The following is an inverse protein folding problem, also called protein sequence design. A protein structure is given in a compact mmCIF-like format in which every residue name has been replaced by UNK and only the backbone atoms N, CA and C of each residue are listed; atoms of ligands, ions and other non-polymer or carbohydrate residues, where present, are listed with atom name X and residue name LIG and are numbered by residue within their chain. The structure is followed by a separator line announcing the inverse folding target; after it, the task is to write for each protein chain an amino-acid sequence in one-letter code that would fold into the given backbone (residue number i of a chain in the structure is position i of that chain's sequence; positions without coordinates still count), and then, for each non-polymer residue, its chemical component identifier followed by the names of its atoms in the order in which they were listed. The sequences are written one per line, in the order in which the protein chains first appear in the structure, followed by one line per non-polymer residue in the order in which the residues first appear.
data_IF_588448845375
#
_entry.id   IF_588448845375
#
_cell.length_a   1.000
_cell.length_b   1.000
_cell.length_c   1.000
_cell.angle_alpha   90.00
_cell.angle_beta   90.00
_cell.angle_gamma   90.00
#
_symmetry.space_group_name_H-M   'P 1'
#
loop_
_entity.id
_entity.type
_entity.pdbx_description
1 polymer ?
#
# COMPACT_ATOMS: atom_id res chain seq x y z
N UNK A 1 20.22 17.31 -1.48
CA UNK A 1 19.49 16.79 -2.25
C UNK A 1 18.28 16.19 -2.31
N UNK A 2 18.42 14.90 -1.24
CA UNK A 2 17.19 14.08 -1.00
C UNK A 2 15.60 14.91 -0.05
N UNK A 3 15.95 16.36 0.09
CA UNK A 3 15.02 16.90 0.27
C UNK A 3 14.11 17.09 -0.30
N UNK A 4 13.48 17.31 -1.39
CA UNK A 4 13.00 17.78 -2.90
C UNK A 4 11.47 17.06 -2.94
N UNK A 5 12.46 15.32 -2.74
CA UNK A 5 10.96 14.33 -3.10
C UNK A 5 9.95 14.30 -2.41
N UNK A 6 10.71 14.91 -1.05
CA UNK A 6 9.29 14.65 0.25
C UNK A 6 8.19 15.71 -0.34
N UNK A 7 8.40 16.74 -0.28
CA UNK A 7 7.74 18.18 -0.50
C UNK A 7 6.75 17.98 -1.32
N UNK A 8 7.01 17.79 -2.51
CA UNK A 8 5.99 16.63 -3.74
C UNK A 8 5.01 16.08 -3.64
N UNK A 9 5.63 15.35 -2.40
CA UNK A 9 4.21 13.99 -2.11
C UNK A 9 3.52 14.98 -1.33
N UNK A 10 3.96 15.54 -0.02
CA UNK A 10 3.09 16.31 0.60
C UNK A 10 2.17 17.68 0.03
N UNK A 11 1.97 17.73 -1.26
CA UNK A 11 0.63 18.12 -2.16
C UNK A 11 -0.69 17.05 -1.94
N UNK A 12 -1.25 17.36 -0.95
CA UNK A 12 -2.57 16.76 -1.25
C UNK A 12 -3.21 15.96 -2.18
N UNK A 13 -3.02 16.64 -3.65
CA UNK A 13 -3.05 15.86 -4.77
C UNK A 13 -2.43 14.46 -5.20
N UNK A 14 -1.40 14.76 -4.76
CA UNK A 14 -0.23 13.88 -5.46
C UNK A 14 -0.88 12.53 -4.25
N UNK A 15 -1.24 12.69 -3.29
CA UNK A 15 -1.48 11.48 -2.18
C UNK A 15 -2.80 10.75 -2.73
N UNK A 16 -3.42 12.02 -3.25
CA UNK A 16 -5.23 11.40 -3.47
C UNK A 16 -5.61 10.68 -4.78
N UNK A 17 -4.28 10.99 -5.89
CA UNK A 17 -3.97 10.29 -7.42
C UNK A 17 -3.59 9.07 -6.64
N UNK A 18 -3.00 8.75 -6.10
CA UNK A 18 -1.98 7.39 -5.67
C UNK A 18 -3.06 6.33 -4.74
N UNK A 19 -3.61 7.42 -3.88
CA UNK A 19 -4.97 6.39 -3.25
C UNK A 19 -6.00 5.89 -4.47
N UNK A 20 -6.22 6.93 -4.99
CA UNK A 20 -7.22 6.05 -6.21
C UNK A 20 -6.58 5.56 -7.16
N UNK A 21 -5.10 5.16 -7.41
CA UNK A 21 -4.63 4.15 -8.16
C UNK A 21 -4.30 3.02 -7.26
N UNK A 22 -4.31 2.81 -6.16
CA UNK A 22 -4.89 1.55 -5.27
C UNK A 22 -5.90 1.22 -5.81
N UNK A 23 -6.99 1.77 -5.60
CA UNK A 23 -8.21 1.37 -5.32
C UNK A 23 -8.45 0.27 -7.15
N UNK A 24 -8.00 1.02 -8.39
CA UNK A 24 -7.74 0.29 -9.65
C UNK A 24 -6.91 -0.54 -9.62
N UNK A 25 -5.76 -0.66 -8.72
CA UNK A 25 -4.49 -1.61 -8.91
C UNK A 25 -4.98 -3.34 -8.77
N UNK A 26 -5.71 -3.14 -7.21
CA UNK A 26 -5.85 -4.27 -6.66
C UNK A 26 -6.88 -4.87 -7.18
N UNK A 27 -7.90 -4.29 -8.01
CA UNK A 27 -8.91 -5.48 -8.90
C UNK A 27 -8.07 -6.11 -9.80
N UNK A 28 -7.24 -4.78 -10.44
CA UNK A 28 -6.57 -5.33 -11.32
C UNK A 28 -5.76 -6.37 -11.78
N UNK A 29 -5.03 -6.48 -10.50
CA UNK A 29 -4.03 -7.60 -9.65
C UNK A 29 -5.02 -8.97 -9.53
N UNK A 30 -5.69 -8.80 -9.62
CA UNK A 30 -6.95 -10.09 -8.98
C UNK A 30 -7.44 -10.67 -10.20
N UNK A 31 -7.66 -9.79 -11.66
CA UNK A 31 -7.75 -10.48 -12.64
C UNK A 31 -6.19 -10.60 -13.93
N UNK A 32 -5.28 -10.88 -12.52
CA UNK A 32 -4.02 -11.48 -13.43
C UNK A 32 -3.97 -13.06 -12.90
N UNK A 33 -3.22 -13.52 -13.69
CA UNK A 33 -2.95 -15.31 -13.81
C UNK A 33 -2.56 -15.85 -12.43
N UNK A 34 -3.71 -16.11 -11.76
CA UNK A 34 -3.74 -16.65 -10.27
C UNK A 34 -4.02 -18.23 -10.49
N UNK A 35 -3.42 -18.99 -10.38
CA UNK A 35 -3.82 -20.39 -10.79
C UNK A 35 -3.71 -21.50 -9.49
N UNK A 36 -4.15 -22.50 -9.33
CA UNK A 36 -5.63 -23.02 -10.24
C UNK A 36 -6.86 -22.01 -9.47
N UNK A 37 -7.91 -21.96 -10.51
CA UNK A 37 -9.19 -21.16 -10.37
C UNK A 37 -10.19 -22.76 -10.95
N UNK A 38 -11.56 -22.54 -10.28
CA UNK A 38 -12.55 -23.35 -10.26
C UNK A 38 -13.60 -22.60 -11.24
N UNK A 39 -13.74 -21.23 -11.16
CA UNK A 39 -14.66 -20.17 -11.42
C UNK A 39 -14.00 -19.03 -12.03
N UNK A 40 -13.20 -18.29 -12.48
CA UNK A 40 -13.16 -17.03 -12.95
C UNK A 40 -12.30 -16.62 -14.20
N UNK A 41 -12.46 -16.13 -15.27
CA UNK A 41 -11.88 -15.86 -16.77
C UNK A 41 -10.87 -15.30 -16.61
N UNK A 42 -9.59 -15.83 -17.04
CA UNK A 42 -7.95 -15.05 -16.85
C UNK A 42 -8.03 -13.83 -18.26
N UNK A 43 -7.76 -12.72 -17.41
CA UNK A 43 -7.81 -11.22 -18.56
C UNK A 43 -6.60 -11.05 -19.08
N UNK A 44 -5.59 -11.51 -18.31
CA UNK A 44 -3.74 -11.21 -18.70
C UNK A 44 -3.07 -12.83 -17.91
N UNK A 45 -2.93 -13.38 -19.16
CA UNK A 45 -2.12 -14.36 -18.53
C UNK A 45 -0.05 -13.99 -18.82
N UNK A 46 0.09 -12.80 -18.82
CA UNK A 46 1.33 -12.12 -18.66
C UNK A 46 1.91 -12.26 -17.28
N UNK A 47 2.81 -12.64 -16.56
CA UNK A 47 3.71 -12.77 -15.15
C UNK A 47 4.27 -11.43 -14.95
N UNK A 48 4.55 -11.05 -16.22
CA UNK A 48 5.18 -9.54 -16.15
C UNK A 48 4.51 -7.92 -15.86
N UNK A 49 3.06 -8.32 -16.42
CA UNK A 49 2.15 -7.44 -16.27
C UNK A 49 2.22 -7.38 -14.50
N UNK A 50 1.36 -8.41 -14.18
CA UNK A 50 1.68 -8.79 -12.63
C UNK A 50 2.55 -8.24 -11.58
N UNK A 51 4.13 -8.53 -11.80
CA UNK A 51 4.89 -8.00 -11.27
C UNK A 51 5.38 -6.21 -10.95
N UNK A 52 5.32 -5.99 -12.79
CA UNK A 52 4.83 -4.14 -12.61
C UNK A 52 4.17 -4.07 -11.98
N UNK A 53 2.70 -4.16 -11.61
CA UNK A 53 1.86 -3.34 -11.25
C UNK A 53 1.70 -3.67 -9.74
N UNK A 54 2.53 -5.07 -9.07
CA UNK A 54 3.09 -5.18 -7.77
C UNK A 54 4.00 -4.02 -7.68
N UNK A 55 4.71 -3.96 -8.26
CA UNK A 55 5.85 -3.18 -8.01
C UNK A 55 5.71 -1.79 -8.06
N UNK A 56 4.53 -1.48 -8.84
CA UNK A 56 4.19 -0.15 -8.21
C UNK A 56 2.97 0.39 -7.85
N UNK A 57 2.49 -0.58 -6.89
CA UNK A 57 1.76 -0.68 -5.50
C UNK A 57 2.45 -0.33 -4.63
N UNK A 58 3.76 -1.61 -4.57
CA UNK A 58 4.50 -1.10 -3.31
C UNK A 58 4.96 -0.22 -3.60
N UNK A 59 5.75 0.72 -4.39
CA UNK A 59 6.04 1.82 -4.09
C UNK A 59 5.53 2.82 -3.63
N UNK A 60 4.38 2.55 -4.12
CA UNK A 60 2.75 4.18 -3.94
C UNK A 60 2.88 3.65 -2.51
N UNK A 61 2.72 2.58 -1.68
CA UNK A 61 2.12 1.94 -0.61
C UNK A 61 3.97 2.65 0.39
N UNK A 62 5.14 2.33 -0.15
CA UNK A 62 6.22 3.19 0.77
C UNK A 62 5.97 4.75 1.03
N UNK A 63 5.82 5.15 -0.32
CA UNK A 63 5.67 6.87 -0.34
C UNK A 63 4.63 7.25 0.50
N UNK A 64 3.66 6.84 0.60
CA UNK A 64 2.56 7.12 1.11
C UNK A 64 2.67 7.13 2.49
N UNK A 65 3.25 6.02 3.08
CA UNK A 65 3.31 5.64 4.61
C UNK A 65 4.37 6.17 4.92
N UNK A 66 5.35 6.63 4.75
CA UNK A 66 6.73 7.71 5.08
C UNK A 66 6.22 8.80 4.98
N UNK A 67 5.52 9.73 4.08
CA UNK A 67 4.87 10.74 4.22
C UNK A 67 3.95 10.93 5.08
N UNK A 68 2.96 10.04 5.23
CA UNK A 68 2.07 10.20 6.15
C UNK A 68 2.77 10.06 8.03
N UNK A 69 3.91 9.49 8.27
CA UNK A 69 4.33 9.00 9.58
C UNK A 69 5.16 10.07 9.77
N UNK A 70 5.75 10.71 8.52
CA UNK A 70 6.79 12.40 8.75
C UNK A 70 5.54 13.22 8.97
N UNK A 71 4.66 13.40 8.55
CA UNK A 71 3.74 14.25 8.76
C UNK A 71 2.79 13.97 9.91
N UNK A 72 2.59 12.95 10.69
CA UNK A 72 2.38 12.97 11.91
C UNK A 72 3.24 13.24 12.77
N UNK A 73 4.31 12.49 12.81
CA UNK A 73 5.67 12.79 13.68
C UNK A 73 5.94 14.60 13.72
N UNK A 74 5.94 15.50 12.81
CA UNK A 74 5.61 16.65 12.39
C UNK A 74 4.91 17.22 12.89
N UNK A 75 3.71 16.75 13.59
CA UNK A 75 2.37 17.91 13.72
C UNK A 75 2.61 17.59 15.47
N UNK A 76 3.19 16.88 16.09
CA UNK A 76 2.85 16.45 17.29
C UNK A 76 4.18 17.48 17.99
N UNK A 77 4.20 17.80 19.18
CA UNK A 77 5.46 18.34 19.93
C UNK A 77 6.83 17.01 20.39
N UNK A 78 7.77 18.00 20.39
CA UNK A 78 8.84 16.91 20.40
C UNK A 78 9.21 15.47 21.16
N UNK A 79 8.67 16.06 22.36
CA UNK A 79 8.73 15.02 23.82
C UNK A 79 7.37 13.92 23.00
N UNK A 80 6.70 13.73 22.56
CA UNK A 80 5.31 13.24 21.80
C UNK A 80 6.28 12.31 20.64
N UNK A 81 6.90 13.03 20.05
CA UNK A 81 7.62 12.27 18.59
C UNK A 81 8.01 11.20 18.78
N UNK A 82 8.59 10.31 19.94
CA UNK A 82 8.86 8.84 19.64
C UNK A 82 8.28 7.97 20.08
N UNK A 83 6.95 8.70 20.74
CA UNK A 83 5.48 8.25 21.07
C UNK A 83 4.47 7.79 20.41
N UNK A 84 4.76 8.66 19.05
CA UNK A 84 3.63 8.79 17.85
C UNK A 84 4.29 7.89 16.79
N UNK A 85 5.48 8.03 16.93
CA UNK A 85 6.86 6.79 15.88
C UNK A 85 6.28 5.47 16.42
N UNK A 86 6.07 4.95 17.42
CA UNK A 86 6.31 3.61 17.95
C UNK A 86 4.65 3.12 17.88
N UNK A 87 3.42 4.18 18.08
CA UNK A 87 2.35 3.75 18.02
C UNK A 87 2.30 3.44 16.31
N UNK A 88 3.19 4.34 15.54
CA UNK A 88 2.20 4.52 14.16
C UNK A 88 3.15 2.90 14.06
N UNK A 89 3.77 2.51 14.40
CA UNK A 89 4.56 0.86 14.15
C UNK A 89 3.66 -0.06 14.82
N UNK A 90 3.22 0.21 15.47
CA UNK A 90 2.45 -0.65 15.90
C UNK A 90 0.68 -1.10 15.01
N UNK A 91 0.21 0.19 14.56
CA UNK A 91 -0.49 0.11 14.30
C UNK A 91 -0.22 -0.51 12.49
N UNK A 92 0.47 -0.13 12.03
CA UNK A 92 0.62 -0.83 10.98
C UNK A 92 1.40 -2.52 11.09
N UNK A 93 1.44 -3.20 11.77
CA UNK A 93 1.83 -4.46 12.71
C UNK A 93 0.36 -5.01 12.17
N UNK A 94 0.11 -4.23 13.28
CA UNK A 94 -1.64 -4.57 13.09
C UNK A 94 -2.42 -4.70 12.15
N UNK A 95 -2.57 -3.75 11.42
CA UNK A 95 -3.11 -3.57 9.92
C UNK A 95 -2.65 -4.90 8.81
N UNK A 96 -1.11 -5.04 9.20
CA UNK A 96 -0.55 -6.09 8.49
C UNK A 96 -1.09 -7.33 8.93
N UNK A 97 -1.30 -7.98 10.17
CA UNK A 97 -1.35 -9.11 10.86
C UNK A 97 -3.61 -9.17 10.21
N UNK A 98 -4.28 -8.21 10.42
CA UNK A 98 -5.50 -8.04 9.42
C UNK A 98 -5.83 -8.48 8.27
N UNK A 99 -4.77 -7.93 7.34
CA UNK A 99 -4.22 -8.04 5.85
C UNK A 99 -4.00 -9.41 5.73
N UNK A 100 -3.00 -9.95 6.34
CA UNK A 100 -2.74 -11.62 5.96
C UNK A 100 -3.90 -12.30 6.47
N UNK A 101 -4.81 -12.18 7.57
CA UNK A 101 -6.18 -12.83 7.86
C UNK A 101 -6.97 -12.91 6.58
N UNK A 102 -7.20 -11.86 6.47
CA UNK A 102 -8.12 -11.39 5.14
C UNK A 102 -7.61 -12.50 4.05
N UNK A 103 -6.18 -12.13 3.71
CA UNK A 103 -5.49 -12.64 2.30
C UNK A 103 -5.91 -14.45 2.49
N UNK A 104 -5.87 -14.55 3.70
CA UNK A 104 -6.08 -16.14 3.96
C UNK A 104 -7.27 -16.21 3.90
N UNK A 105 -8.34 -16.22 4.65
CA UNK A 105 -9.75 -16.29 4.42
C UNK A 105 -9.79 -16.06 2.65
N UNK A 106 -9.77 -15.19 2.04
CA UNK A 106 -9.80 -15.20 0.22
C UNK A 106 -9.24 -16.35 -0.22
N UNK A 107 -8.03 -16.69 0.21
CA UNK A 107 -7.70 -17.93 -0.45
C UNK A 107 -8.24 -19.20 0.14
N UNK A 108 -8.28 -19.58 1.23
CA UNK A 108 -9.77 -20.55 1.49
C UNK A 108 -10.57 -20.83 0.92
N UNK A 109 -11.29 -19.62 0.44
CA UNK A 109 -12.69 -19.54 -0.25
C UNK A 109 -12.61 -19.53 -1.49
N UNK A 110 -11.56 -19.89 -2.52
CA UNK A 110 -11.22 -19.91 -3.58
C UNK A 110 -10.64 -21.76 -3.63
#
# INVERSE_FOLDING_TARGET
MLFNVGDLFQKGRALLLLSLLRFLLLPLIFFCNVHPRFHSTTLFHSDTIFVILISLLAVSNGLLFTSANVSATRKVDEDLRELTGSLMGLIAVISSVIGSIFGALIALSV
#
